data_IF_415220451479
#
_entry.id   IF_415220451479
#
_cell.length_a   1.000
_cell.length_b   1.000
_cell.length_c   1.000
_cell.angle_alpha   90.00
_cell.angle_beta   90.00
_cell.angle_gamma   90.00
#
_symmetry.space_group_name_H-M   'P 1'
#
loop_
_entity.id
_entity.type
_entity.pdbx_description
1 polymer ?
2 non-polymer ?
3 water ?
#
# COMPACT_ATOMS: atom_id res chain seq x y z
N UNK A 2 -10.07 7.48 -14.99
CA UNK A 2 -11.29 8.17 -14.59
C UNK A 2 -11.42 8.26 -13.07
N UNK A 3 -12.10 9.33 -12.58
CA UNK A 3 -12.41 9.65 -11.18
C UNK A 3 -11.29 9.16 -10.17
N UNK A 4 -11.50 9.30 -8.83
CA UNK A 4 -10.46 8.88 -7.89
C UNK A 4 -10.74 7.50 -7.27
N UNK A 5 -11.94 6.91 -7.45
CA UNK A 5 -12.20 5.56 -6.90
C UNK A 5 -11.93 4.42 -7.92
N UNK A 6 -11.58 4.77 -9.18
CA UNK A 6 -11.26 3.78 -10.22
C UNK A 6 -9.81 3.23 -10.08
N UNK A 7 -9.44 2.24 -10.90
CA UNK A 7 -8.12 1.61 -10.83
C UNK A 7 -6.95 2.57 -11.05
N UNK A 8 -6.94 3.30 -12.16
CA UNK A 8 -5.85 4.23 -12.49
C UNK A 8 -5.34 5.13 -11.37
N UNK A 9 -6.25 5.81 -10.66
CA UNK A 9 -5.89 6.70 -9.55
C UNK A 9 -5.26 5.92 -8.41
N UNK A 10 -5.87 4.79 -8.05
CA UNK A 10 -5.44 3.94 -6.95
C UNK A 10 -4.09 3.27 -7.24
N UNK A 11 -3.90 2.86 -8.51
CA UNK A 11 -2.64 2.30 -8.99
C UNK A 11 -1.55 3.35 -8.88
N UNK A 12 -1.84 4.59 -9.29
CA UNK A 12 -0.86 5.67 -9.15
C UNK A 12 -0.47 5.90 -7.68
N UNK A 13 -1.43 5.78 -6.73
CA UNK A 13 -1.13 5.91 -5.30
C UNK A 13 -0.22 4.79 -4.83
N UNK A 14 -0.57 3.53 -5.18
CA UNK A 14 0.24 2.39 -4.75
C UNK A 14 1.64 2.43 -5.38
N UNK A 15 1.74 2.92 -6.63
CA UNK A 15 3.01 3.10 -7.33
C UNK A 15 3.86 4.12 -6.63
N UNK A 16 3.27 5.30 -6.26
CA UNK A 16 4.03 6.35 -5.59
C UNK A 16 4.55 5.86 -4.28
N UNK A 17 3.71 5.11 -3.52
CA UNK A 17 4.15 4.64 -2.21
C UNK A 17 5.34 3.70 -2.34
N UNK A 18 5.33 2.85 -3.38
CA UNK A 18 6.44 1.93 -3.62
C UNK A 18 7.71 2.69 -4.00
N UNK A 19 7.61 3.69 -4.87
CA UNK A 19 8.79 4.52 -5.22
C UNK A 19 9.38 5.25 -3.99
N UNK A 20 8.50 5.67 -3.03
CA UNK A 20 8.91 6.32 -1.76
C UNK A 20 9.71 5.31 -0.92
N UNK A 21 9.14 4.14 -0.66
CA UNK A 21 9.81 3.11 0.14
C UNK A 21 11.15 2.68 -0.50
N UNK A 22 11.14 2.48 -1.82
CA UNK A 22 12.33 2.10 -2.57
C UNK A 22 13.38 3.20 -2.75
N UNK A 23 13.05 4.44 -2.39
CA UNK A 23 13.95 5.58 -2.51
C UNK A 23 14.25 5.93 -3.97
N UNK A 24 13.25 5.80 -4.84
CA UNK A 24 13.35 6.11 -6.26
C UNK A 24 12.16 6.97 -6.74
N UNK A 25 11.94 8.18 -6.16
CA UNK A 25 10.85 9.03 -6.67
C UNK A 25 11.11 9.44 -8.12
N UNK A 26 10.06 9.44 -8.96
CA UNK A 26 10.25 9.82 -10.36
C UNK A 26 10.40 11.34 -10.57
N UNK A 27 11.22 11.76 -11.55
CA UNK A 27 11.39 13.20 -11.79
C UNK A 27 10.36 13.73 -12.79
N UNK A 28 9.55 14.70 -12.38
CA UNK A 28 8.55 15.28 -13.26
C UNK A 28 7.32 15.83 -12.57
N UNK A 29 7.45 17.03 -11.96
CA UNK A 29 6.39 17.73 -11.21
C UNK A 29 6.14 17.17 -9.81
N UNK A 30 6.51 15.92 -9.56
CA UNK A 30 6.30 15.30 -8.26
C UNK A 30 4.92 14.71 -8.04
N UNK A 31 4.71 14.10 -6.87
CA UNK A 31 3.40 13.47 -6.60
C UNK A 31 2.29 14.45 -6.23
N UNK A 32 1.04 14.00 -6.27
CA UNK A 32 -0.13 14.83 -5.92
C UNK A 32 -0.19 15.12 -4.42
N UNK A 33 -1.00 16.11 -3.98
CA UNK A 33 -1.19 16.41 -2.54
C UNK A 33 -1.71 15.15 -1.81
N UNK A 34 -2.65 14.46 -2.43
CA UNK A 34 -3.22 13.20 -1.91
C UNK A 34 -2.10 12.17 -1.64
N UNK A 35 -1.20 11.98 -2.62
CA UNK A 35 -0.09 11.05 -2.51
C UNK A 35 0.90 11.48 -1.41
N UNK A 36 1.25 12.78 -1.34
CA UNK A 36 2.17 13.28 -0.34
C UNK A 36 1.65 13.04 1.09
N UNK A 37 0.33 13.22 1.34
CA UNK A 37 -0.27 12.99 2.67
C UNK A 37 -0.31 11.47 3.00
N UNK A 38 -0.66 10.67 2.03
CA UNK A 38 -0.72 9.21 2.20
C UNK A 38 0.69 8.66 2.54
N UNK A 39 1.75 9.19 1.90
CA UNK A 39 3.10 8.65 2.06
C UNK A 39 3.59 8.85 3.49
N UNK A 40 3.43 10.07 3.97
CA UNK A 40 3.76 10.47 5.33
C UNK A 40 3.01 9.57 6.37
N UNK A 41 1.70 9.42 6.24
CA UNK A 41 0.89 8.66 7.24
C UNK A 41 1.08 7.13 7.13
N UNK A 42 1.15 6.60 5.90
CA UNK A 42 1.39 5.17 5.70
C UNK A 42 2.78 4.78 6.22
N UNK A 43 3.81 5.61 5.97
CA UNK A 43 5.18 5.30 6.45
C UNK A 43 5.28 5.27 7.96
N UNK A 44 4.57 6.17 8.63
CA UNK A 44 4.56 6.21 10.10
C UNK A 44 3.95 4.90 10.64
N UNK A 45 2.90 4.38 9.98
CA UNK A 45 2.27 3.10 10.33
C UNK A 45 3.19 1.89 10.04
N UNK A 46 3.86 1.88 8.87
CA UNK A 46 4.76 0.80 8.47
C UNK A 46 5.90 0.63 9.50
N UNK A 47 6.43 1.74 9.97
CA UNK A 47 7.51 1.73 10.97
C UNK A 47 7.07 1.04 12.25
N UNK A 48 5.82 1.28 12.65
CA UNK A 48 5.22 0.71 13.85
C UNK A 48 4.97 -0.80 13.64
N UNK A 49 4.39 -1.17 12.48
CA UNK A 49 4.09 -2.56 12.12
C UNK A 49 5.37 -3.40 12.12
N UNK A 50 6.46 -2.88 11.52
CA UNK A 50 7.75 -3.56 11.48
C UNK A 50 8.31 -3.83 12.88
N UNK A 51 8.22 -2.84 13.78
CA UNK A 51 8.69 -2.99 15.16
C UNK A 51 7.84 -4.05 15.86
N UNK A 52 6.52 -3.96 15.69
CA UNK A 52 5.55 -4.86 16.31
C UNK A 52 5.61 -6.30 15.82
N UNK A 53 6.24 -6.54 14.64
CA UNK A 53 6.33 -7.88 14.05
C UNK A 53 7.78 -8.31 13.76
N UNK A 54 8.77 -7.78 14.50
CA UNK A 54 10.18 -8.09 14.24
C UNK A 54 10.49 -9.60 14.11
N UNK A 55 9.87 -10.44 14.95
CA UNK A 55 10.08 -11.89 14.88
C UNK A 55 9.36 -12.54 13.68
N UNK A 56 8.08 -12.19 13.46
CA UNK A 56 7.26 -12.71 12.36
C UNK A 56 7.84 -12.35 10.98
N UNK A 57 8.37 -11.12 10.82
CA UNK A 57 8.94 -10.68 9.56
C UNK A 57 10.29 -11.34 9.29
N UNK A 58 11.08 -11.62 10.34
CA UNK A 58 12.36 -12.31 10.20
C UNK A 58 12.20 -13.84 10.12
N UNK A 59 11.03 -14.33 9.71
CA UNK A 59 10.77 -15.76 9.60
C UNK A 59 10.39 -16.10 8.17
N UNK A 60 9.55 -15.27 7.53
CA UNK A 60 9.16 -15.53 6.15
C UNK A 60 10.18 -14.96 5.17
N UNK A 61 10.25 -15.57 3.99
CA UNK A 61 11.12 -15.12 2.91
C UNK A 61 10.20 -14.84 1.72
N UNK A 62 10.36 -13.69 1.07
CA UNK A 62 9.51 -13.30 -0.06
C UNK A 62 10.37 -13.36 -1.31
N UNK A 63 10.43 -14.54 -1.91
CA UNK A 63 11.29 -14.81 -3.05
C UNK A 63 10.65 -14.51 -4.41
N UNK A 64 9.35 -14.20 -4.45
CA UNK A 64 8.67 -13.94 -5.73
C UNK A 64 7.41 -13.10 -5.58
N UNK A 65 6.86 -12.61 -6.71
CA UNK A 65 5.60 -11.87 -6.73
C UNK A 65 4.47 -12.77 -6.21
N UNK A 66 4.43 -14.04 -6.66
CA UNK A 66 3.42 -15.00 -6.21
C UNK A 66 3.41 -15.16 -4.69
N UNK A 67 4.58 -15.40 -4.07
CA UNK A 67 4.70 -15.52 -2.62
C UNK A 67 4.24 -14.22 -1.92
N UNK A 68 4.58 -13.05 -2.48
CA UNK A 68 4.16 -11.78 -1.91
C UNK A 68 2.64 -11.64 -1.96
N UNK A 69 2.00 -12.13 -3.03
CA UNK A 69 0.56 -12.04 -3.16
C UNK A 69 -0.10 -12.94 -2.12
N UNK A 70 0.43 -14.17 -1.94
CA UNK A 70 -0.10 -15.09 -0.93
C UNK A 70 0.03 -14.48 0.48
N UNK A 71 1.17 -13.82 0.78
CA UNK A 71 1.40 -13.21 2.09
C UNK A 71 0.47 -12.01 2.29
N UNK A 72 0.29 -11.19 1.25
CA UNK A 72 -0.63 -10.05 1.29
C UNK A 72 -2.06 -10.53 1.52
N UNK A 73 -2.44 -11.68 0.94
CA UNK A 73 -3.77 -12.27 1.10
C UNK A 73 -4.03 -12.71 2.54
N UNK A 74 -3.03 -13.29 3.21
CA UNK A 74 -3.16 -13.69 4.62
C UNK A 74 -3.37 -12.43 5.46
N UNK A 75 -2.56 -11.40 5.20
CA UNK A 75 -2.64 -10.12 5.90
C UNK A 75 -4.01 -9.49 5.73
N UNK A 76 -4.49 -9.31 4.50
CA UNK A 76 -5.79 -8.70 4.24
C UNK A 76 -6.93 -9.47 4.88
N UNK A 77 -6.87 -10.82 4.86
CA UNK A 77 -7.92 -11.64 5.45
C UNK A 77 -8.00 -11.40 6.94
N UNK A 78 -6.84 -11.40 7.61
CA UNK A 78 -6.70 -11.18 9.04
C UNK A 78 -7.11 -9.75 9.44
N UNK A 79 -6.59 -8.73 8.73
CA UNK A 79 -6.88 -7.32 8.94
C UNK A 79 -8.37 -7.02 8.86
N UNK A 80 -9.07 -7.60 7.88
CA UNK A 80 -10.50 -7.34 7.72
C UNK A 80 -11.39 -8.52 8.16
N UNK A 81 -10.91 -9.41 9.05
CA UNK A 81 -11.69 -10.60 9.46
C UNK A 81 -12.96 -10.27 10.23
N UNK A 82 -13.04 -9.09 10.85
CA UNK A 82 -14.25 -8.68 11.56
C UNK A 82 -15.26 -7.92 10.67
N UNK A 83 -14.98 -7.80 9.37
CA UNK A 83 -15.86 -7.17 8.40
C UNK A 83 -15.95 -5.66 8.33
N UNK A 84 -15.29 -4.92 9.25
CA UNK A 84 -15.39 -3.46 9.25
C UNK A 84 -14.26 -2.74 8.46
N UNK A 85 -14.62 -1.67 7.74
CA UNK A 85 -13.70 -0.85 6.96
C UNK A 85 -13.62 0.59 7.52
N UNK A 86 -12.39 1.07 7.76
CA UNK A 86 -12.15 2.44 8.19
C UNK A 86 -10.86 2.99 7.51
N UNK A 87 -10.63 4.32 7.55
CA UNK A 87 -9.45 4.88 6.90
C UNK A 87 -8.14 4.31 7.45
N UNK A 88 -8.08 4.04 8.75
CA UNK A 88 -6.88 3.47 9.36
C UNK A 88 -6.52 2.11 8.78
N UNK A 89 -7.54 1.33 8.41
CA UNK A 89 -7.31 0.01 7.81
C UNK A 89 -6.85 0.12 6.37
N UNK A 90 -7.35 1.12 5.63
CA UNK A 90 -6.92 1.38 4.26
C UNK A 90 -5.47 1.85 4.26
N UNK A 91 -5.08 2.73 5.22
CA UNK A 91 -3.70 3.19 5.39
C UNK A 91 -2.77 1.99 5.62
N UNK A 92 -3.24 1.01 6.42
CA UNK A 92 -2.56 -0.23 6.77
C UNK A 92 -2.25 -1.11 5.53
N UNK A 93 -3.11 -1.05 4.48
CA UNK A 93 -2.90 -1.77 3.22
C UNK A 93 -1.60 -1.27 2.58
N UNK A 94 -1.43 0.04 2.46
CA UNK A 94 -0.20 0.63 1.90
C UNK A 94 1.05 0.30 2.76
N UNK A 95 0.93 0.35 4.09
CA UNK A 95 2.02 -0.04 4.99
C UNK A 95 2.49 -1.48 4.70
N UNK A 96 1.53 -2.43 4.48
CA UNK A 96 1.92 -3.80 4.17
C UNK A 96 2.56 -3.95 2.76
N UNK A 97 2.10 -3.17 1.76
CA UNK A 97 2.75 -3.20 0.44
C UNK A 97 4.21 -2.71 0.53
N UNK A 98 4.47 -1.74 1.41
CA UNK A 98 5.80 -1.20 1.66
C UNK A 98 6.73 -2.21 2.29
N UNK A 99 6.21 -3.00 3.22
CA UNK A 99 6.97 -4.05 3.89
C UNK A 99 7.28 -5.20 2.90
N UNK A 100 6.32 -5.51 2.02
CA UNK A 100 6.47 -6.58 1.05
C UNK A 100 7.49 -6.22 0.01
N UNK A 101 7.55 -4.95 -0.43
CA UNK A 101 8.54 -4.57 -1.44
C UNK A 101 9.96 -4.49 -0.86
N UNK A 102 10.09 -4.26 0.46
CA UNK A 102 11.39 -4.24 1.11
C UNK A 102 11.94 -5.66 1.18
N UNK A 103 11.09 -6.63 1.56
CA UNK A 103 11.48 -8.03 1.66
C UNK A 103 11.74 -8.64 0.29
N UNK A 104 11.00 -8.22 -0.74
CA UNK A 104 11.21 -8.72 -2.10
C UNK A 104 12.55 -8.24 -2.64
N UNK A 105 12.92 -6.97 -2.35
CA UNK A 105 14.20 -6.44 -2.82
C UNK A 105 15.38 -7.18 -2.20
N UNK A 106 15.24 -7.65 -0.96
CA UNK A 106 16.29 -8.34 -0.24
C UNK A 106 16.24 -9.88 -0.43
N UNK A 107 15.06 -10.44 -0.76
CA UNK A 107 14.92 -11.90 -0.86
C UNK A 107 14.45 -12.48 -2.21
N UNK A 108 14.24 -11.67 -3.27
CA UNK A 108 13.80 -12.22 -4.55
C UNK A 108 14.95 -13.00 -5.19
N UNK A 109 14.91 -14.35 -5.12
CA UNK A 109 15.95 -15.25 -5.65
C UNK A 109 16.48 -14.82 -7.04
N UNK A 110 15.57 -14.51 -7.96
CA UNK A 110 15.95 -14.01 -9.27
C UNK A 110 15.43 -12.59 -9.31
N UNK A 111 16.24 -11.59 -8.89
CA UNK A 111 15.75 -10.20 -8.87
C UNK A 111 15.24 -9.71 -10.21
N UNK A 112 14.36 -8.72 -10.17
CA UNK A 112 13.75 -8.17 -11.36
C UNK A 112 13.18 -6.81 -11.02
N UNK A 113 13.83 -5.73 -11.46
CA UNK A 113 13.33 -4.38 -11.20
C UNK A 113 11.94 -4.11 -11.83
N UNK A 114 11.47 -5.00 -12.71
CA UNK A 114 10.15 -4.88 -13.32
C UNK A 114 9.09 -5.67 -12.53
N UNK A 115 9.28 -5.84 -11.21
CA UNK A 115 8.31 -6.58 -10.41
C UNK A 115 7.70 -5.72 -9.28
N UNK A 116 8.17 -4.46 -9.05
CA UNK A 116 7.49 -3.59 -8.08
C UNK A 116 6.12 -3.19 -8.61
N UNK A 117 6.00 -3.00 -9.94
CA UNK A 117 4.75 -2.68 -10.61
C UNK A 117 3.69 -3.77 -10.41
N UNK A 118 4.12 -5.03 -10.19
CA UNK A 118 3.21 -6.15 -9.97
C UNK A 118 2.56 -6.04 -8.61
N UNK A 119 3.35 -5.79 -7.55
CA UNK A 119 2.85 -5.60 -6.19
C UNK A 119 1.80 -4.49 -6.13
N UNK A 120 2.12 -3.31 -6.70
CA UNK A 120 1.26 -2.14 -6.80
C UNK A 120 -0.08 -2.53 -7.43
N UNK A 121 -0.02 -3.36 -8.49
CA UNK A 121 -1.17 -3.81 -9.26
C UNK A 121 -2.13 -4.58 -8.39
N UNK A 122 -1.66 -5.62 -7.67
CA UNK A 122 -2.59 -6.41 -6.87
C UNK A 122 -3.04 -5.64 -5.59
N UNK A 123 -2.26 -4.65 -5.12
CA UNK A 123 -2.67 -3.82 -4.00
C UNK A 123 -3.86 -2.94 -4.47
N UNK A 124 -3.75 -2.33 -5.65
CA UNK A 124 -4.82 -1.52 -6.22
C UNK A 124 -6.06 -2.32 -6.56
N UNK A 125 -5.87 -3.59 -6.94
CA UNK A 125 -6.89 -4.58 -7.27
C UNK A 125 -7.70 -4.88 -6.00
N UNK A 126 -6.99 -5.11 -4.88
CA UNK A 126 -7.66 -5.39 -3.62
C UNK A 126 -8.43 -4.17 -3.15
N UNK A 127 -7.78 -2.99 -3.12
CA UNK A 127 -8.41 -1.75 -2.68
C UNK A 127 -9.69 -1.43 -3.46
N UNK A 128 -9.62 -1.52 -4.79
CA UNK A 128 -10.79 -1.23 -5.63
C UNK A 128 -11.93 -2.24 -5.49
N UNK A 129 -11.62 -3.54 -5.47
CA UNK A 129 -12.66 -4.57 -5.39
C UNK A 129 -13.23 -4.83 -3.99
N UNK A 130 -12.47 -4.51 -2.93
CA UNK A 130 -12.93 -4.79 -1.58
C UNK A 130 -13.21 -3.55 -0.72
N UNK A 131 -12.70 -2.37 -1.11
CA UNK A 131 -12.94 -1.13 -0.35
C UNK A 131 -13.37 0.06 -1.23
N UNK A 132 -13.43 -0.12 -2.55
CA UNK A 132 -13.78 0.95 -3.47
C UNK A 132 -15.13 1.61 -3.24
N UNK A 133 -16.13 0.84 -2.79
CA UNK A 133 -17.47 1.40 -2.57
C UNK A 133 -17.50 2.35 -1.36
N UNK A 134 -16.91 1.89 -0.24
CA UNK A 134 -16.74 2.62 1.02
C UNK A 134 -15.99 3.94 0.78
N UNK A 135 -14.85 3.89 0.07
CA UNK A 135 -14.04 5.08 -0.22
C UNK A 135 -14.86 6.16 -0.92
N UNK A 136 -15.54 5.82 -2.02
CA UNK A 136 -16.39 6.77 -2.77
C UNK A 136 -17.53 7.33 -1.90
N UNK A 137 -18.20 6.45 -1.13
CA UNK A 137 -19.30 6.83 -0.23
C UNK A 137 -18.84 7.68 0.97
N UNK A 138 -17.52 7.76 1.22
CA UNK A 138 -16.97 8.55 2.29
C UNK A 138 -16.12 9.73 1.82
N UNK A 139 -16.34 10.21 0.60
CA UNK A 139 -15.64 11.38 0.08
C UNK A 139 -14.53 11.15 -0.92
N UNK A 140 -14.20 9.90 -1.16
CA UNK A 140 -13.10 9.56 -2.04
C UNK A 140 -11.77 9.86 -1.35
N UNK A 141 -10.73 10.15 -2.15
CA UNK A 141 -9.40 10.46 -1.65
C UNK A 141 -9.24 11.94 -1.37
N UNK A 142 -9.76 12.81 -2.24
CA UNK A 142 -9.63 14.26 -2.04
C UNK A 142 -10.56 14.83 -0.93
N UNK A 143 -11.83 14.38 -0.84
CA UNK A 143 -12.74 14.86 0.21
C UNK A 143 -13.01 13.83 1.33
N UNK A 144 -12.21 12.77 1.40
CA UNK A 144 -12.37 11.76 2.44
C UNK A 144 -11.04 11.52 3.13
N UNK A 145 -10.09 10.93 2.39
CA UNK A 145 -8.78 10.63 2.94
C UNK A 145 -8.01 11.91 3.29
N UNK A 146 -7.84 12.81 2.32
CA UNK A 146 -7.09 14.04 2.49
C UNK A 146 -7.66 14.90 3.60
N UNK A 147 -8.99 15.10 3.64
CA UNK A 147 -9.58 15.94 4.69
C UNK A 147 -9.33 15.40 6.09
N UNK A 148 -9.35 14.09 6.24
CA UNK A 148 -9.10 13.48 7.54
C UNK A 148 -7.61 13.51 7.92
N UNK A 149 -6.69 13.18 6.99
CA UNK A 149 -5.27 13.06 7.38
C UNK A 149 -4.33 14.21 6.99
N UNK A 150 -4.80 15.25 6.29
CA UNK A 150 -3.92 16.37 5.94
C UNK A 150 -3.46 17.16 7.19
N UNK A 151 -2.31 17.84 7.13
CA UNK A 151 -1.87 18.64 8.29
C UNK A 151 -2.93 19.68 8.70
N UNK A 152 -3.12 19.84 10.01
CA UNK A 152 -4.17 20.68 10.57
C UNK A 152 -3.99 22.21 10.35
X LIG B 1 -2.61 -8.12 12.14
X LIG B 1 -1.14 -8.32 11.72
X LIG B 1 -1.24 -8.58 10.23
X LIG B 1 1.60 -11.78 9.65
X LIG B 1 1.19 -12.84 8.85
X LIG B 1 -0.12 -12.88 8.41
X LIG B 1 -1.02 -11.90 8.77
X LIG B 1 2.59 -13.91 7.11
X LIG B 1 3.21 -12.62 6.64
X LIG B 1 4.46 -12.22 7.09
X LIG B 1 5.02 -11.03 6.67
X LIG B 1 4.32 -10.23 5.80
X LIG B 1 3.09 -10.60 5.33
X LIG B 1 4.06 -14.85 9.63
X LIG B 1 4.42 -14.22 10.96
X LIG B 1 1.82 -15.64 9.85
X LIG B 1 2.57 -14.82 9.35
X LIG B 1 2.11 -13.87 8.49
X LIG B 1 2.53 -11.79 5.76
X LIG B 1 4.99 -8.70 5.32
X LIG B 1 0.70 -10.79 10.01
X LIG B 1 -0.61 -10.85 9.58
X LIG B 1 -1.60 -9.95 9.92
X LIG B 1 -2.30 -7.61 9.75
X LIG B 1 -3.34 -7.63 10.88
X LIG B 1 -3.86 -6.28 11.12
#
# INVERSE_FOLDING_TARGET
GMTDCEFGYIYRLAQDYLQCVLQIPQPGSGPSKTSRVLQNVAFSVQKEVEKNLKSCLDNVNVVSVDTARTLFNQVMEKEFEDGIINWGRIVTIFAFEGILIKKLLRQQIAPDVDTYKEISYFVAEFIMNNTGEWIRQNGGWENGFVKKFEPK
A1IDO C1 C2 C3 C7 C8 C9 C10 C11 C12 C13 C14 C15 C16 C19 C20 O1 C18 N1 C17 CL C6 C5 O C4 C N
#
